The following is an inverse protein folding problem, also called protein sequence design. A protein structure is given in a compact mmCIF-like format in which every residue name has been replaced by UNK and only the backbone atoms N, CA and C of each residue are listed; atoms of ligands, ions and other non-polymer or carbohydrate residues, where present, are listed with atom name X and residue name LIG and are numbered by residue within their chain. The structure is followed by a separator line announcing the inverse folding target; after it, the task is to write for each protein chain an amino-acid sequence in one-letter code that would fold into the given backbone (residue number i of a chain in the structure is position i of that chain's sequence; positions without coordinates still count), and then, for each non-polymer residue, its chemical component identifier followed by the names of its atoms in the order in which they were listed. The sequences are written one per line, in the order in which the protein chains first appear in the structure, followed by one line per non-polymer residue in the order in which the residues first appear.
data_IF_770262092122
#
_entry.id   IF_770262092122
#
_cell.length_a   1.000
_cell.length_b   1.000
_cell.length_c   1.000
_cell.angle_alpha   90.00
_cell.angle_beta   90.00
_cell.angle_gamma   90.00
#
_symmetry.space_group_name_H-M   'P 1'
#
loop_
_entity.id
_entity.type
_entity.pdbx_description
1 polymer ?
#
# COMPACT_ATOMS: atom_id res chain seq x y z
N UNK A 1 -20.51 -5.86 -28.03
CA UNK A 1 -18.87 -5.75 -28.44
C UNK A 1 -18.23 -6.18 -26.90
N UNK A 2 -18.86 -5.01 -25.71
CA UNK A 2 -18.66 -6.14 -24.29
C UNK A 2 -18.84 -7.62 -24.25
N UNK A 3 -20.01 -8.19 -24.38
CA UNK A 3 -20.57 -9.51 -24.13
C UNK A 3 -19.22 -10.52 -25.19
N UNK A 4 -18.56 -9.83 -25.95
CA UNK A 4 -17.68 -10.76 -26.67
C UNK A 4 -16.51 -10.35 -26.55
N UNK A 5 -15.79 -9.64 -25.14
CA UNK A 5 -14.81 -9.83 -24.25
C UNK A 5 -14.34 -11.39 -23.96
N UNK A 6 -13.42 -11.51 -24.02
CA UNK A 6 -12.93 -13.01 -22.70
C UNK A 6 -13.22 -12.28 -21.91
N UNK A 7 -13.27 -13.28 -21.19
CA UNK A 7 -13.81 -13.48 -19.42
C UNK A 7 -15.37 -12.57 -18.99
N UNK A 8 -16.43 -12.31 -19.77
CA UNK A 8 -17.38 -11.65 -19.91
C UNK A 8 -17.83 -13.05 -19.57
N UNK A 9 -19.04 -12.61 -18.18
CA UNK A 9 -20.15 -14.02 -17.75
C UNK A 9 -21.32 -13.94 -18.49
N UNK A 10 -21.43 -11.93 -18.18
CA UNK A 10 -22.75 -11.85 -18.34
C UNK A 10 -23.31 -10.14 -18.79
N UNK A 11 -23.86 -9.76 -19.53
CA UNK A 11 -23.63 -8.15 -19.21
C UNK A 11 -25.57 -7.98 -19.03
N UNK A 12 -26.13 -6.76 -18.54
CA UNK A 12 -27.54 -6.61 -18.38
C UNK A 12 -27.63 -5.47 -17.90
N UNK A 13 -28.54 -5.05 -19.59
CA UNK A 13 -28.62 -3.56 -19.66
C UNK A 13 -30.60 -3.26 -20.15
N UNK A 14 -30.83 -2.23 -19.68
CA UNK A 14 -32.10 -2.34 -20.23
C UNK A 14 -32.26 -2.23 -21.72
N UNK A 15 -31.68 -2.62 -22.49
CA UNK A 15 -32.17 -2.29 -24.52
C UNK A 15 -32.11 -4.08 -24.51
N UNK A 16 -31.20 -5.05 -23.62
CA UNK A 16 -30.93 -6.23 -23.32
C UNK A 16 -32.62 -7.19 -23.02
N UNK A 17 -32.89 -6.69 -21.78
CA UNK A 17 -34.16 -6.99 -21.26
C UNK A 17 -35.17 -6.61 -21.82
N UNK A 18 -35.10 -5.63 -22.96
CA UNK A 18 -36.34 -5.30 -23.75
C UNK A 18 -36.26 -5.98 -24.70
N UNK A 19 -35.65 -6.38 -25.11
CA UNK A 19 -35.36 -7.63 -26.34
C UNK A 19 -35.39 -9.20 -26.03
N UNK A 20 -35.39 -9.47 -24.36
CA UNK A 20 -35.87 -10.80 -24.07
C UNK A 20 -37.54 -10.88 -23.29
N UNK A 21 -38.06 -9.92 -22.83
CA UNK A 21 -39.13 -9.03 -22.30
C UNK A 21 -39.84 -8.32 -23.03
N UNK A 22 -41.30 -8.34 -23.55
CA UNK A 22 -42.05 -7.89 -23.88
C UNK A 22 -42.05 -6.33 -23.55
N UNK A 23 -42.17 -5.13 -24.08
CA UNK A 23 -41.92 -4.06 -23.33
C UNK A 23 -43.37 -3.39 -22.60
N UNK A 24 -44.37 -4.56 -22.45
CA UNK A 24 -45.60 -4.33 -21.30
C UNK A 24 -45.61 -4.95 -20.23
N UNK A 25 -44.39 -5.82 -20.06
CA UNK A 25 -44.23 -6.54 -18.88
C UNK A 25 -43.21 -5.92 -18.21
N UNK A 26 -42.32 -5.22 -18.63
CA UNK A 26 -41.42 -4.35 -17.66
C UNK A 26 -41.72 -2.89 -17.07
N UNK A 27 -42.21 -3.43 -15.53
CA UNK A 27 -42.22 -2.39 -15.09
C UNK A 27 -41.28 -0.98 -14.38
N UNK A 28 -42.48 0.27 -14.78
CA UNK A 28 -41.67 1.34 -14.40
C UNK A 28 -40.59 1.32 -13.37
N UNK A 29 -40.17 0.34 -12.58
CA UNK A 29 -39.64 0.42 -11.22
C UNK A 29 -38.48 -0.41 -11.90
N UNK A 30 -38.38 -1.18 -13.25
CA UNK A 30 -36.93 -2.20 -13.43
C UNK A 30 -36.58 -0.81 -14.58
N UNK A 31 -37.34 -0.19 -14.93
CA UNK A 31 -36.83 0.91 -15.51
C UNK A 31 -35.73 1.81 -15.18
N UNK A 32 -36.40 2.33 -13.75
CA UNK A 32 -35.76 3.40 -13.14
C UNK A 32 -34.78 2.86 -12.48
N UNK A 33 -34.37 1.71 -12.60
CA UNK A 33 -33.15 1.16 -11.87
C UNK A 33 -31.86 1.19 -12.99
N UNK A 34 -32.91 1.14 -14.19
CA UNK A 34 -31.32 1.32 -15.44
C UNK A 34 -31.23 2.50 -16.26
N UNK A 35 -32.11 3.09 -16.13
CA UNK A 35 -32.63 4.64 -16.90
C UNK A 35 -32.82 5.53 -16.05
N UNK A 36 -31.87 6.72 -15.34
CA UNK A 36 -32.14 7.82 -14.60
C UNK A 36 -31.81 8.94 -16.39
N UNK A 37 -32.81 9.72 -16.33
CA UNK A 37 -32.64 11.28 -16.76
C UNK A 37 -32.14 10.55 -17.99
N UNK A 38 -30.53 11.54 -17.62
CA UNK A 38 -29.02 11.01 -19.05
C UNK A 38 -28.29 10.03 -18.29
N UNK A 39 -28.78 9.18 -17.55
CA UNK A 39 -28.02 8.37 -17.38
C UNK A 39 -28.21 6.73 -17.37
N UNK A 40 -27.60 6.04 -18.34
CA UNK A 40 -27.96 4.47 -18.36
C UNK A 40 -26.71 3.51 -17.64
N UNK A 41 -27.75 2.33 -16.87
CA UNK A 41 -26.84 1.54 -16.25
C UNK A 41 -26.74 0.39 -17.18
N UNK A 42 -25.49 -0.66 -17.22
CA UNK A 42 -25.22 -1.73 -17.69
C UNK A 42 -24.55 -2.43 -16.45
N UNK A 43 -24.65 -3.55 -16.25
CA UNK A 43 -24.36 -4.72 -15.20
C UNK A 43 -23.25 -5.36 -15.94
N UNK A 44 -22.24 -5.59 -15.64
CA UNK A 44 -21.38 -6.34 -16.42
C UNK A 44 -21.07 -7.31 -15.03
N UNK A 45 -20.78 -8.92 -15.23
CA UNK A 45 -20.09 -9.93 -14.67
C UNK A 45 -18.87 -10.47 -15.19
N UNK A 46 -17.65 -10.48 -14.36
CA UNK A 46 -16.54 -11.14 -14.87
C UNK A 46 -16.40 -12.77 -14.25
N UNK A 47 -15.74 -13.27 -15.29
CA UNK A 47 -15.05 -14.45 -14.92
C UNK A 47 -13.66 -14.37 -13.65
N UNK A 48 -12.82 -13.62 -14.10
CA UNK A 48 -11.80 -13.37 -13.51
C UNK A 48 -12.06 -12.70 -12.00
N UNK A 49 -11.06 -13.53 -11.27
CA UNK A 49 -10.74 -12.72 -9.76
C UNK A 49 -9.81 -11.19 -9.55
N UNK A 50 -11.10 -10.71 -8.56
CA UNK A 50 -10.96 -9.41 -8.06
C UNK A 50 -8.96 -8.86 -7.72
N UNK A 51 -8.61 -8.10 -8.61
CA UNK A 51 -7.43 -7.78 -8.48
C UNK A 51 -6.61 -8.27 -9.41
N UNK A 52 -7.17 -9.48 -10.18
CA UNK A 52 -5.89 -10.63 -11.43
C UNK A 52 -5.47 -9.43 -12.09
N UNK A 53 -4.35 -10.09 -12.95
CA UNK A 53 -4.01 -9.09 -14.14
C UNK A 53 -4.90 -9.34 -15.28
N UNK A 54 -6.01 -10.61 -15.45
CA UNK A 54 -6.66 -10.91 -16.59
C UNK A 54 -7.66 -9.42 -16.25
N UNK A 55 -8.31 -9.32 -14.95
CA UNK A 55 -9.62 -8.85 -14.52
C UNK A 55 -9.01 -6.97 -15.23
N UNK A 56 -7.69 -7.23 -14.75
CA UNK A 56 -7.32 -5.27 -14.75
C UNK A 56 -6.96 -5.22 -16.54
N UNK A 57 -6.44 -6.15 -17.19
CA UNK A 57 -6.68 -6.12 -18.28
C UNK A 57 -8.37 -5.80 -19.01
N UNK A 58 -9.08 -6.84 -18.77
CA UNK A 58 -10.45 -6.73 -19.04
C UNK A 58 -11.13 -5.33 -18.82
N UNK A 59 -10.79 -4.77 -17.97
CA UNK A 59 -11.56 -3.34 -17.15
C UNK A 59 -10.77 -2.39 -18.16
N UNK A 60 -9.62 -2.63 -18.81
CA UNK A 60 -8.92 -1.08 -19.51
C UNK A 60 -9.44 -1.40 -20.97
N UNK A 61 -9.84 -2.51 -21.24
CA UNK A 61 -10.91 -2.86 -22.33
C UNK A 61 -12.42 -2.56 -22.35
N UNK A 62 -12.66 -2.62 -21.60
CA UNK A 62 -14.04 -2.27 -21.55
C UNK A 62 -14.34 -0.47 -21.38
N UNK A 63 -13.30 -0.15 -20.52
CA UNK A 63 -13.57 1.37 -20.30
C UNK A 63 -12.86 1.92 -21.64
N UNK A 64 -12.08 1.02 -22.81
CA UNK A 64 -11.78 1.70 -23.44
C UNK A 64 -12.94 1.95 -24.32
N UNK A 65 -14.18 0.62 -24.75
CA UNK A 65 -15.28 0.58 -25.34
C UNK A 65 -15.66 1.67 -24.70
N UNK A 66 -16.47 1.22 -23.46
CA UNK A 66 -17.10 2.67 -23.18
C UNK A 66 -17.06 4.37 -23.49
N UNK A 67 -15.95 4.37 -23.32
CA UNK A 67 -15.13 6.18 -24.18
C UNK A 67 -15.23 6.32 -25.33
N UNK A 68 -15.19 5.09 -25.95
CA UNK A 68 -15.90 5.42 -27.46
C UNK A 68 -17.01 5.45 -27.59
N UNK A 69 -18.43 5.21 -26.78
CA UNK A 69 -19.56 5.68 -26.92
C UNK A 69 -20.18 6.49 -26.72
N UNK A 70 -19.73 6.65 -25.45
CA UNK A 70 -19.42 8.04 -24.57
C UNK A 70 -18.54 8.38 -23.56
N UNK A 71 -17.80 9.55 -23.84
CA UNK A 71 -16.56 9.90 -23.70
C UNK A 71 -17.01 10.62 -22.48
N UNK A 72 -17.88 10.84 -21.39
CA UNK A 72 -18.36 11.03 -19.92
C UNK A 72 -18.97 9.73 -19.03
N UNK A 73 -19.14 8.13 -20.02
CA UNK A 73 -19.37 7.01 -19.29
C UNK A 73 -18.33 6.46 -18.79
N UNK A 74 -18.89 6.05 -17.11
CA UNK A 74 -18.12 5.30 -16.33
C UNK A 74 -18.10 4.40 -16.06
N UNK A 75 -17.15 3.63 -15.90
CA UNK A 75 -17.03 1.82 -15.59
C UNK A 75 -16.62 1.80 -13.89
N UNK A 76 -18.07 1.22 -13.15
CA UNK A 76 -17.43 1.54 -11.52
C UNK A 76 -17.68 0.79 -11.24
N UNK A 77 -17.17 -0.46 -9.99
CA UNK A 77 -17.81 -1.32 -9.58
C UNK A 77 -16.12 -1.84 -8.41
N UNK A 78 -16.44 -2.76 -7.73
CA UNK A 78 -15.43 -3.46 -7.22
C UNK A 78 -13.98 -3.97 -7.66
N UNK A 79 -14.34 -4.24 -9.08
CA UNK A 79 -12.65 -4.63 -9.78
C UNK A 79 -12.12 -3.22 -10.31
N UNK A 80 -12.80 -2.52 -10.84
CA UNK A 80 -12.65 -0.97 -11.02
C UNK A 80 -12.27 0.15 -9.71
N UNK A 81 -12.56 -0.30 -8.92
CA UNK A 81 -12.10 0.54 -7.72
C UNK A 81 -11.48 -0.27 -6.93
N UNK A 82 -10.57 -1.06 -7.10
CA UNK A 82 -9.59 -2.31 -6.31
C UNK A 82 -8.55 -2.54 -7.63
N UNK A 83 -8.56 -1.91 -8.62
CA UNK A 83 -7.15 -1.65 -9.52
C UNK A 83 -7.39 -0.04 -9.28
N UNK A 84 -7.79 0.64 -9.40
CA UNK A 84 -7.69 2.52 -8.56
C UNK A 84 -6.99 2.36 -7.67
N UNK A 85 -7.13 1.60 -6.75
CA UNK A 85 -6.81 1.66 -5.09
C UNK A 85 -4.99 0.76 -5.25
N UNK A 86 -4.91 -0.17 -6.12
CA UNK A 86 -3.56 -0.26 -6.28
C UNK A 86 -2.41 0.34 -7.19
N UNK A 87 -3.34 0.88 -8.27
CA UNK A 87 -2.74 2.00 -9.05
C UNK A 87 -1.81 3.03 -8.01
N UNK A 88 -2.90 3.56 -7.45
CA UNK A 88 -2.88 4.70 -6.79
C UNK A 88 -1.84 4.35 -5.43
N UNK A 89 -1.79 3.42 -4.80
CA UNK A 89 -1.08 3.15 -3.90
C UNK A 89 0.03 2.84 -3.87
N UNK A 90 0.62 2.18 -5.53
CA UNK A 90 1.74 1.91 -5.45
C UNK A 90 2.92 3.24 -5.66
N UNK A 91 1.64 3.75 -6.25
CA UNK A 91 2.20 5.47 -6.75
C UNK A 91 3.01 6.01 -5.42
N UNK A 92 1.55 6.14 -4.36
CA UNK A 92 1.34 6.87 -3.25
C UNK A 92 2.64 6.06 -2.11
N UNK A 93 2.78 5.13 -2.17
CA UNK A 93 3.94 3.88 -1.49
C UNK A 93 5.03 5.19 -2.38
N UNK A 94 5.40 4.87 -3.17
CA UNK A 94 6.53 5.77 -3.67
C UNK A 94 7.02 7.08 -3.37
N UNK A 95 5.82 7.62 -3.27
CA UNK A 95 6.05 9.07 -3.05
C UNK A 95 6.53 9.27 -1.70
N UNK A 96 5.66 8.69 -1.06
CA UNK A 96 5.63 8.79 0.89
C UNK A 96 7.06 8.27 1.07
N UNK A 97 7.43 7.04 0.44
CA UNK A 97 8.65 6.52 1.36
C UNK A 97 10.08 7.59 0.60
N UNK A 98 10.15 8.10 -0.59
CA UNK A 98 11.09 8.76 -1.18
C UNK A 98 11.09 10.43 -0.33
N UNK A 99 9.85 10.65 -0.08
CA UNK A 99 9.89 12.15 0.61
C UNK A 99 9.99 12.13 2.26
N UNK A 100 9.63 10.78 2.67
CA UNK A 100 10.02 10.55 4.22
C UNK A 100 11.73 10.26 4.27
N UNK A 101 12.57 9.54 3.50
CA UNK A 101 13.98 9.12 3.65
C UNK A 101 14.94 10.72 3.14
N UNK A 102 14.02 11.46 2.53
CA UNK A 102 14.37 13.03 1.79
C UNK A 102 14.64 13.55 3.18
N UNK A 103 13.34 13.80 3.76
CA UNK A 103 13.22 14.58 4.76
C UNK A 103 14.13 13.93 5.96
N UNK A 104 14.22 12.58 6.04
CA UNK A 104 15.03 11.88 7.47
C UNK A 104 16.43 12.39 7.34
N UNK A 105 16.73 12.32 5.88
CA UNK A 105 18.04 12.28 5.38
C UNK A 105 18.83 13.52 5.80
N UNK A 106 17.63 14.85 5.26
CA UNK A 106 17.94 16.22 5.82
C UNK A 106 18.34 16.47 7.35
N UNK A 107 17.34 16.15 8.04
CA UNK A 107 17.19 15.97 9.33
C UNK A 107 18.70 15.47 10.21
N UNK A 108 18.95 13.63 9.81
CA UNK A 108 19.98 13.71 9.97
C UNK A 108 21.37 14.21 9.77
N UNK A 109 21.70 14.95 8.46
CA UNK A 109 22.57 16.00 8.28
C UNK A 109 22.50 16.85 9.08
N UNK A 110 21.57 17.24 9.71
CA UNK A 110 22.08 18.61 10.67
C UNK A 110 21.99 17.90 12.39
N UNK A 111 21.54 16.87 12.41
CA UNK A 111 21.61 16.48 13.68
C UNK A 111 23.20 15.72 13.95
N UNK A 112 23.29 15.10 13.21
CA UNK A 112 24.86 14.07 13.18
C UNK A 112 26.29 14.84 12.76
N UNK A 113 25.97 16.36 11.93
CA UNK A 113 26.74 17.24 11.38
C UNK A 113 28.02 16.41 10.47
N UNK A 114 27.08 15.26 9.60
CA UNK A 114 28.31 14.35 8.64
C UNK A 114 27.35 14.43 7.42
N UNK A 115 27.72 14.16 6.36
CA UNK A 115 26.90 13.50 5.07
C UNK A 115 26.78 11.47 5.30
N UNK A 116 27.85 11.16 5.05
CA UNK A 116 28.56 9.83 5.05
C UNK A 116 27.59 8.90 6.29
N UNK A 117 27.68 9.79 7.47
CA UNK A 117 26.51 8.55 8.59
C UNK A 117 25.19 8.79 8.12
N UNK A 118 24.69 9.38 8.08
CA UNK A 118 22.78 9.22 7.46
C UNK A 118 23.13 8.65 6.10
N UNK A 119 23.87 8.39 5.38
CA UNK A 119 23.28 7.89 4.29
C UNK A 119 23.99 5.96 4.81
N UNK A 120 24.60 6.31 5.55
CA UNK A 120 25.16 4.45 6.37
C UNK A 120 23.60 3.86 6.93
N UNK A 121 23.04 5.22 7.58
CA UNK A 121 21.97 4.94 8.80
C UNK A 121 21.28 4.30 8.12
N UNK A 122 20.69 5.05 6.78
CA UNK A 122 19.52 5.55 6.02
C UNK A 122 19.52 3.83 5.89
N UNK A 123 20.81 3.19 4.85
CA UNK A 123 20.83 2.78 3.86
C UNK A 123 20.33 1.02 4.93
N UNK A 124 21.15 0.89 5.80
CA UNK A 124 20.66 -0.25 7.23
C UNK A 124 19.52 -0.60 7.46
N UNK A 125 18.52 0.67 7.77
CA UNK A 125 17.35 0.80 7.83
C UNK A 125 16.29 0.68 6.52
N UNK A 126 16.29 0.62 5.53
CA UNK A 126 15.37 0.34 4.68
C UNK A 126 16.24 -0.90 3.54
N UNK A 127 17.50 -1.61 4.23
CA UNK A 127 17.25 -2.61 4.06
C UNK A 127 16.70 -3.79 4.87
N UNK A 128 16.90 -3.65 6.51
CA UNK A 128 16.03 -3.89 7.27
C UNK A 128 14.52 -4.32 7.21
N UNK A 129 14.14 -3.01 6.43
CA UNK A 129 12.66 -3.35 5.89
C UNK A 129 12.17 -3.38 5.13
N UNK A 130 13.60 -3.68 3.90
CA UNK A 130 12.89 -4.86 3.10
C UNK A 130 13.02 -6.27 3.50
N UNK A 131 13.82 -6.34 4.10
CA UNK A 131 13.81 -8.15 4.57
C UNK A 131 12.88 -8.28 5.37
N UNK A 132 12.22 -7.42 6.10
CA UNK A 132 10.94 -7.84 7.06
C UNK A 132 9.52 -7.67 5.86
N UNK A 133 9.77 -6.81 4.51
CA UNK A 133 8.54 -7.13 3.72
C UNK A 133 8.73 -8.29 2.82
N UNK A 134 10.44 -8.76 2.45
CA UNK A 134 10.47 -10.07 2.51
C UNK A 134 9.78 -11.19 2.70
N UNK A 135 9.77 -11.23 4.61
CA UNK A 135 9.49 -12.28 4.86
C UNK A 135 8.24 -12.76 4.71
N UNK A 136 7.38 -12.36 4.20
CA UNK A 136 5.83 -12.42 3.87
C UNK A 136 5.46 -13.02 2.51
N UNK A 137 6.53 -13.10 1.45
CA UNK A 137 6.97 -14.00 0.79
C UNK A 137 7.32 -15.79 0.73
N UNK A 138 8.43 -15.45 2.19
CA UNK A 138 8.90 -16.95 2.48
C UNK A 138 7.63 -17.93 3.17
N UNK A 139 6.65 -16.85 4.07
CA UNK A 139 5.71 -17.43 4.38
C UNK A 139 3.89 -17.00 3.69
N UNK A 140 3.98 -17.45 2.25
CA UNK A 140 3.46 -17.12 1.31
C UNK A 140 2.08 -16.45 2.02
N UNK A 141 2.11 -15.21 2.58
CA UNK A 141 1.25 -14.65 3.31
C UNK A 141 1.21 -13.57 1.86
N UNK A 142 -0.37 -12.69 1.65
CA UNK A 142 -0.75 -11.66 1.20
C UNK A 142 -0.42 -10.27 1.94
N UNK A 143 0.37 -9.61 2.01
CA UNK A 143 -0.15 -8.29 2.59
C UNK A 143 -0.75 -7.06 1.89
N UNK A 144 -1.67 -6.68 2.59
CA UNK A 144 -2.56 -5.54 2.38
C UNK A 144 -1.48 -4.19 1.97
N UNK A 145 -2.20 -3.77 0.88
CA UNK A 145 -1.46 -2.81 0.09
C UNK A 145 -1.40 -1.21 1.06
N UNK A 146 -2.32 -1.37 1.98
CA UNK A 146 -2.20 -0.04 2.65
C UNK A 146 -1.44 -1.02 4.19
N UNK A 147 -1.27 -1.83 4.07
CA UNK A 147 -0.17 -2.57 5.42
C UNK A 147 1.42 -2.27 4.99
N UNK A 148 1.60 -2.28 3.82
CA UNK A 148 2.99 -1.95 3.47
C UNK A 148 3.47 -0.46 3.71
N UNK A 149 2.39 0.70 3.40
CA UNK A 149 3.18 2.07 3.44
C UNK A 149 2.90 2.28 5.30
N UNK A 150 1.86 1.29 6.01
CA UNK A 150 2.63 1.17 7.59
C UNK A 150 3.33 1.10 7.87
N UNK A 151 3.62 -0.27 6.96
CA UNK A 151 4.46 -0.64 7.99
C UNK A 151 6.33 -0.31 7.64
N UNK A 152 6.54 0.47 6.28
CA UNK A 152 7.43 1.12 5.80
C UNK A 152 7.81 2.15 6.94
N UNK A 153 7.15 3.09 7.17
CA UNK A 153 6.80 4.82 7.64
C UNK A 153 6.88 4.30 9.03
N UNK A 154 6.26 3.64 9.79
CA UNK A 154 6.20 3.19 11.60
C UNK A 154 7.35 2.92 11.47
N UNK A 155 8.28 2.24 10.52
CA UNK A 155 9.78 1.17 11.14
C UNK A 155 10.50 2.11 10.76
N UNK A 156 10.72 2.70 9.77
CA UNK A 156 11.74 3.73 9.77
C UNK A 156 11.75 4.92 10.60
N UNK A 157 10.22 5.76 10.80
CA UNK A 157 10.24 6.32 12.13
C UNK A 157 10.62 5.61 13.57
N UNK A 158 10.12 4.56 13.79
CA UNK A 158 10.96 3.69 15.49
C UNK A 158 12.21 3.90 15.49
N UNK A 159 12.86 3.59 13.90
CA UNK A 159 14.28 2.77 13.78
C UNK A 159 15.22 4.28 14.01
N UNK A 160 15.04 5.07 13.29
CA UNK A 160 16.07 6.56 13.13
C UNK A 160 16.60 6.89 15.01
N UNK A 161 15.16 6.89 15.58
CA UNK A 161 15.37 7.60 17.03
C UNK A 161 16.49 6.75 17.82
N UNK A 162 16.85 5.50 17.51
CA UNK A 162 17.83 4.64 18.13
C UNK A 162 18.95 4.55 17.16
N UNK A 163 19.16 4.82 16.45
CA UNK A 163 20.53 4.83 15.31
C UNK A 163 20.91 6.40 15.61
N UNK A 164 19.80 7.52 15.76
CA UNK A 164 20.14 9.05 15.94
C UNK A 164 21.58 8.54 16.88
N UNK A 165 20.86 7.65 18.51
CA UNK A 165 20.85 7.99 20.14
C UNK A 165 21.96 7.45 19.82
N UNK A 166 22.43 5.86 19.36
CA UNK A 166 23.81 5.27 19.24
C UNK A 166 24.57 5.99 18.50
N UNK A 167 24.19 6.55 17.58
CA UNK A 167 25.66 7.28 16.59
C UNK A 167 25.95 8.40 17.31
N UNK A 168 25.24 9.47 18.11
CA UNK A 168 25.53 10.31 18.74
C UNK A 168 26.53 10.30 19.81
N UNK A 169 25.88 9.29 20.38
CA UNK A 169 26.76 8.51 21.59
C UNK A 169 28.21 8.21 21.30
N UNK A 170 28.13 7.63 20.09
CA UNK A 170 29.40 7.27 19.86
C UNK A 170 30.62 8.47 19.27
N UNK A 171 29.78 9.64 18.45
CA UNK A 171 30.83 10.89 18.37
C UNK A 171 31.17 11.27 19.95
N UNK A 172 30.56 11.33 20.75
CA UNK A 172 30.71 12.32 21.91
C UNK A 172 31.75 11.30 22.54
N UNK A 173 31.80 10.28 22.75
CA UNK A 173 32.85 8.93 22.57
C UNK A 173 33.89 9.61 22.07
N UNK A 174 33.72 9.84 21.12
CA UNK A 174 35.12 9.49 20.01
C UNK A 174 35.65 11.25 20.22
N UNK A 175 34.83 12.53 20.66
CA UNK A 175 35.43 13.52 20.85
C UNK A 175 35.74 13.66 22.22
N UNK A 176 35.55 13.09 22.76
CA UNK A 176 36.45 12.75 24.17
C UNK A 176 37.76 11.83 24.35
N UNK A 177 38.17 11.72 23.16
CA UNK A 177 39.49 11.07 22.64
C UNK A 177 39.25 9.69 22.93
N UNK A 178 38.21 8.62 23.46
CA UNK A 178 38.09 7.41 23.74
C UNK A 178 38.34 6.67 22.18
N UNK A 179 39.19 5.64 22.55
CA UNK A 179 39.12 4.73 21.46
C UNK A 179 38.47 4.20 20.76
N UNK A 180 38.65 4.11 19.65
CA UNK A 180 37.77 3.30 18.09
C UNK A 180 36.68 2.30 19.01
N UNK A 181 37.37 1.36 19.59
CA UNK A 181 36.63 -0.10 19.97
C UNK A 181 35.88 -0.06 21.32
N UNK A 182 36.38 0.73 21.84
CA UNK A 182 35.90 1.38 23.29
C UNK A 182 34.54 2.39 22.97
N UNK A 183 34.90 3.00 22.31
CA UNK A 183 33.68 3.89 22.12
C UNK A 183 32.42 3.55 21.46
N UNK A 184 32.28 2.20 20.38
CA UNK A 184 31.44 1.74 20.37
C UNK A 184 30.81 1.06 21.34
N UNK A 185 31.57 0.27 22.06
CA UNK A 185 30.88 -0.78 23.20
C UNK A 185 30.60 -0.35 24.20
N UNK A 186 30.83 1.18 24.80
CA UNK A 186 29.97 2.32 25.48
C UNK A 186 29.01 3.02 24.80
N UNK A 187 28.68 3.59 23.67
CA UNK A 187 27.76 3.51 23.29
C UNK A 187 26.27 2.76 22.66
N UNK A 188 26.80 1.74 22.78
CA UNK A 188 26.23 -0.05 22.46
C UNK A 188 25.79 -0.24 23.74
N UNK A 189 26.20 0.30 24.91
CA UNK A 189 26.13 -0.78 26.18
C UNK A 189 25.01 0.69 26.93
N UNK A 190 25.26 1.73 26.39
CA UNK A 190 24.37 3.23 26.98
C UNK A 190 22.94 2.76 26.34
N UNK A 191 23.01 2.83 24.61
CA UNK A 191 21.94 2.71 24.03
C UNK A 191 21.01 1.06 23.80
N UNK A 192 21.67 0.43 24.69
CA UNK A 192 21.00 -1.48 24.02
C UNK A 192 19.62 -1.24 24.75
N UNK A 193 19.57 -1.32 26.12
CA UNK A 193 18.43 -1.55 26.99
C UNK A 193 17.10 -1.23 26.78
N UNK A 194 17.98 0.52 25.85
CA UNK A 194 16.63 1.24 25.93
C UNK A 194 15.99 0.86 24.16
N UNK A 195 16.98 0.25 23.31
CA UNK A 195 16.52 -0.75 22.33
C UNK A 195 15.97 -1.52 22.57
N UNK A 196 16.49 -2.61 23.37
CA UNK A 196 15.36 -3.76 23.70
C UNK A 196 13.81 -3.58 24.32
N UNK A 197 13.87 -2.50 25.29
CA UNK A 197 12.63 -2.58 25.74
C UNK A 197 11.68 -1.65 24.84
N UNK A 198 12.12 -0.85 24.19
CA UNK A 198 11.21 -0.65 23.31
C UNK A 198 10.73 -1.45 21.94
N UNK A 199 11.98 -2.48 21.48
CA UNK A 199 11.61 -3.22 20.59
C UNK A 199 10.39 -4.21 21.41
N UNK A 200 10.41 -4.68 22.51
CA UNK A 200 9.73 -5.42 23.10
C UNK A 200 8.40 -5.16 23.27
N UNK A 201 8.31 -3.78 23.52
CA UNK A 201 7.17 -3.09 23.81
C UNK A 201 6.43 -2.83 22.51
N UNK A 202 7.16 -3.10 21.60
CA UNK A 202 6.39 -2.64 20.03
C UNK A 202 5.75 -3.95 19.77
N UNK A 203 6.62 -4.90 20.03
CA UNK A 203 6.39 -6.57 19.73
C UNK A 203 4.96 -6.82 20.77
N UNK A 204 4.89 -6.70 21.63
CA UNK A 204 4.27 -6.51 22.58
C UNK A 204 2.73 -6.01 22.19
N UNK A 205 2.49 -4.81 21.84
CA UNK A 205 1.74 -4.22 20.92
C UNK A 205 1.31 -4.73 20.26
N UNK A 206 1.77 -5.46 18.91
CA UNK A 206 1.26 -5.44 17.80
C UNK A 206 0.70 -6.86 17.77
N UNK A 207 1.86 -7.83 18.54
CA UNK A 207 1.53 -9.39 18.93
C UNK A 207 -0.12 -9.37 19.52
N UNK A 208 -0.29 -8.46 20.35
CA UNK A 208 -1.63 -8.19 20.59
C UNK A 208 -2.63 -8.10 20.09
N UNK A 209 -2.49 -7.24 19.43
CA UNK A 209 -3.29 -6.66 17.70
C UNK A 209 -3.08 -8.35 17.20
N UNK A 210 -2.19 -8.53 16.70
CA UNK A 210 -2.63 -9.53 15.75
C UNK A 210 -3.04 -10.67 16.57
N UNK A 211 -2.86 -11.44 17.75
CA UNK A 211 -3.52 -11.92 18.51
C UNK A 211 -4.65 -12.33 18.71
N UNK A 212 -5.35 -11.15 19.10
CA UNK A 212 -6.93 -10.91 19.59
C UNK A 212 -7.95 -10.36 18.07
N UNK A 213 -7.12 -9.63 17.30
CA UNK A 213 -8.45 -8.62 16.41
C UNK A 213 -8.57 -9.99 15.61
N UNK A 214 -10.15 -10.09 15.20
CA UNK A 214 -11.03 -10.73 14.59
C UNK A 214 -11.20 -9.95 12.67
N UNK A 215 -10.75 -9.22 12.87
CA UNK A 215 -10.23 -8.07 11.39
C UNK A 215 -9.19 -8.89 10.54
N UNK A 216 -9.77 -9.60 9.45
CA UNK A 216 -9.14 -10.74 8.44
C UNK A 216 -8.14 -9.02 7.69
N UNK A 217 -7.18 -8.35 7.84
CA UNK A 217 -6.21 -7.75 6.95
C UNK A 217 -5.87 -8.09 6.41
#
# INVERSE_FOLDING_TARGET
KIDELDGIEWTLGYSKIGTTLPREVLSDDIKNIFVSENYQMILVSSKYEIASDELNSQINEINKIVKEYDEKGMFVGEGPLMKDLVEISDHDFRNVNTVSIAVIFVIMIFVLSSISLPILLIFVIEFAIFVNMGCSFLTNTTIPFIASIVIGTIQLGATIDYAILMTTKYIENRKSGIEKKQAISEALGSSITSIIVSGLCFFGATFGVGAYSKIEM
#
